data_IF_332434752770
#
_entry.id   IF_332434752770
#
_cell.length_a   1.000
_cell.length_b   1.000
_cell.length_c   1.000
_cell.angle_alpha   90.00
_cell.angle_beta   90.00
_cell.angle_gamma   90.00
#
_symmetry.space_group_name_H-M   'P 1'
#
loop_
_entity.id
_entity.type
_entity.pdbx_description
1 polymer ?
#
# COMPACT_ATOMS: atom_id res chain seq x y z
N UNK A 1 5.68 -20.03 -7.70
CA UNK A 1 5.26 -19.11 -6.61
C UNK A 1 6.22 -17.93 -6.73
N UNK A 2 5.43 -16.78 -6.33
CA UNK A 2 6.61 -15.45 -6.58
C UNK A 2 7.60 -15.23 -5.32
N UNK A 3 8.72 -15.17 -5.96
CA UNK A 3 9.80 -14.45 -4.89
C UNK A 3 9.45 -12.97 -4.21
N UNK A 4 9.55 -12.43 -3.20
CA UNK A 4 8.44 -11.43 -2.65
C UNK A 4 10.18 -11.30 -1.70
N UNK A 5 10.60 -9.55 -2.29
CA UNK A 5 11.54 -8.82 -1.99
C UNK A 5 11.28 -7.72 -1.48
N UNK A 6 9.99 -7.21 -1.92
CA UNK A 6 9.40 -5.69 -1.17
C UNK A 6 8.13 -5.88 -0.79
N UNK A 7 8.37 -4.90 0.27
CA UNK A 7 6.57 -4.92 0.31
C UNK A 7 6.37 -3.08 0.41
N UNK A 8 5.27 -2.57 -0.18
CA UNK A 8 5.38 -1.73 -1.10
C UNK A 8 4.19 -0.98 -0.60
N UNK A 9 4.39 0.17 0.51
CA UNK A 9 3.12 1.42 0.99
C UNK A 9 2.68 2.20 0.00
N UNK A 10 1.34 2.02 -0.11
CA UNK A 10 0.44 2.91 -1.14
C UNK A 10 -0.50 4.16 -0.39
N UNK A 11 -0.74 5.11 -0.78
CA UNK A 11 -2.00 5.90 -0.65
C UNK A 11 -2.97 5.93 -1.40
N UNK A 12 -4.49 5.90 -1.01
CA UNK A 12 -5.19 5.43 -2.39
C UNK A 12 -5.32 7.32 -3.04
N UNK A 13 -4.83 8.18 -2.33
CA UNK A 13 -4.81 9.43 -2.90
C UNK A 13 -6.02 10.20 -2.75
N UNK A 14 -6.94 10.00 -1.80
CA UNK A 14 -8.01 10.32 -1.23
C UNK A 14 -8.27 11.70 -0.19
N UNK A 15 -8.95 12.97 -0.26
CA UNK A 15 -8.89 13.66 0.93
C UNK A 15 -10.30 13.15 1.77
N UNK A 16 -9.62 13.44 2.62
CA UNK A 16 -10.83 13.01 4.27
C UNK A 16 -12.28 12.93 3.75
N UNK A 17 -12.91 13.89 2.85
CA UNK A 17 -14.05 13.89 2.52
C UNK A 17 -14.37 12.55 1.55
N UNK A 18 -13.65 12.08 1.03
CA UNK A 18 -13.74 10.85 -0.13
C UNK A 18 -13.66 9.98 0.63
N UNK A 19 -13.81 8.63 0.13
CA UNK A 19 -13.76 7.40 0.68
C UNK A 19 -13.48 6.27 -0.80
N UNK A 20 -12.38 5.22 -0.31
CA UNK A 20 -11.69 4.40 -1.34
C UNK A 20 -11.41 3.02 -0.55
N UNK A 21 -12.76 2.42 -1.04
CA UNK A 21 -13.20 1.10 -0.71
C UNK A 21 -11.92 0.40 -1.56
N UNK A 22 -12.09 -0.88 -1.65
CA UNK A 22 -11.06 -2.11 -2.69
C UNK A 22 -12.28 -2.36 -3.63
N UNK A 23 -13.38 -2.11 -3.53
CA UNK A 23 -14.23 -2.32 -4.88
C UNK A 23 -14.17 -0.58 -5.95
N UNK A 24 -14.17 0.22 -4.77
CA UNK A 24 -14.02 1.76 -5.34
C UNK A 24 -12.58 1.65 -6.50
N UNK A 25 -11.30 1.31 -5.90
CA UNK A 25 -10.30 0.98 -6.60
C UNK A 25 -10.21 0.40 -7.48
N UNK A 26 -10.77 -0.96 -7.48
CA UNK A 26 -11.04 -1.75 -8.66
C UNK A 26 -11.61 -1.38 -9.47
N UNK A 27 -12.75 -0.58 -9.51
CA UNK A 27 -13.52 0.12 -10.51
C UNK A 27 -12.74 1.12 -11.29
N UNK A 28 -11.87 2.06 -10.22
CA UNK A 28 -10.73 2.72 -11.09
C UNK A 28 -9.94 2.63 -11.65
N UNK A 29 -9.28 1.22 -11.34
CA UNK A 29 -7.83 0.19 -11.81
C UNK A 29 -8.62 -0.61 -13.51
N UNK A 30 -9.43 -0.50 -13.23
CA UNK A 30 -9.97 -1.27 -14.78
C UNK A 30 -10.89 0.24 -15.27
N UNK A 31 -11.01 1.01 -15.06
CA UNK A 31 -11.44 2.16 -16.17
C UNK A 31 -10.11 2.82 -16.60
N UNK A 32 -8.89 2.33 -15.95
CA UNK A 32 -7.56 2.55 -16.71
C UNK A 32 -6.94 1.39 -17.39
N UNK A 33 -7.66 0.51 -17.77
CA UNK A 33 -7.30 -0.80 -17.99
C UNK A 33 -6.77 -2.09 -17.30
N UNK A 34 -7.01 -1.81 -16.08
CA UNK A 34 -6.30 -3.20 -15.53
C UNK A 34 -7.43 -4.25 -15.52
N UNK A 35 -6.85 -5.42 -14.97
CA UNK A 35 -7.75 -6.66 -15.41
C UNK A 35 -8.98 -6.24 -13.76
N UNK A 36 -8.04 -5.93 -12.80
CA UNK A 36 -8.87 -5.72 -11.42
C UNK A 36 -7.52 -4.63 -10.41
N UNK A 37 -8.12 -4.47 -9.64
CA UNK A 37 -7.51 -3.42 -7.92
C UNK A 37 -6.36 -4.54 -8.39
N UNK A 38 -4.92 -3.00 -8.36
CA UNK A 38 -3.91 -3.92 -8.55
C UNK A 38 -2.77 -4.03 -7.20
N UNK A 39 -4.03 -3.47 -5.86
CA UNK A 39 -3.13 -3.38 -4.41
C UNK A 39 -3.10 -5.08 -4.32
N UNK A 40 -2.60 -5.27 -2.92
CA UNK A 40 -3.07 -7.30 -2.80
C UNK A 40 -3.91 -6.84 -1.53
N UNK A 41 -3.99 -5.48 -0.50
CA UNK A 41 -4.75 -5.21 0.42
C UNK A 41 -5.20 -3.71 0.67
N UNK A 42 -6.15 -3.12 0.89
CA UNK A 42 -6.48 -1.66 1.11
C UNK A 42 -6.91 -1.83 2.87
N UNK A 43 -6.35 -1.02 3.40
CA UNK A 43 -6.82 -0.80 4.38
C UNK A 43 -7.21 1.07 4.96
N UNK A 44 -8.89 0.46 5.18
CA UNK A 44 -10.24 1.80 5.04
C UNK A 44 -9.43 2.77 6.50
N UNK A 45 -9.85 3.46 7.00
CA UNK A 45 -9.72 4.63 7.48
C UNK A 45 -10.34 3.80 9.01
N UNK A 46 -11.32 3.04 9.03
CA UNK A 46 -11.33 2.69 10.79
C UNK A 46 -10.53 1.17 10.93
N UNK A 47 -9.59 0.89 10.02
CA UNK A 47 -8.68 -0.29 10.39
C UNK A 47 -8.98 -1.25 9.49
N UNK A 48 -10.33 -1.12 8.90
CA UNK A 48 -10.66 -2.80 8.30
C UNK A 48 -9.73 -2.94 7.04
N UNK A 49 -9.08 -4.36 6.65
CA UNK A 49 -8.73 -4.94 5.63
C UNK A 49 -9.32 -5.33 4.90
N UNK A 50 -9.47 -5.24 3.42
CA UNK A 50 -10.16 -5.86 2.21
C UNK A 50 -9.12 -6.17 1.85
N UNK A 51 -9.38 -7.15 0.68
CA UNK A 51 -8.26 -8.29 0.04
C UNK A 51 -8.94 -7.64 -1.27
N UNK A 52 -7.85 -7.15 -2.23
CA UNK A 52 -7.28 -7.47 -3.42
C UNK A 52 -6.78 -8.11 -4.23
N UNK A 53 -5.66 -8.34 -5.06
CA UNK A 53 -5.51 -9.65 -5.76
C UNK A 53 -4.60 -10.13 -4.40
N UNK A 54 -4.78 -11.95 -4.75
CA UNK A 54 -4.42 -12.87 -3.65
C UNK A 54 -2.91 -12.54 -3.58
N UNK A 55 -2.43 -12.58 -2.68
CA UNK A 55 -0.59 -12.60 -2.46
C UNK A 55 0.38 -13.40 -3.69
N UNK A 56 -0.59 -14.40 -4.32
CA UNK A 56 0.31 -15.24 -5.00
C UNK A 56 0.12 -14.49 -6.44
N UNK A 57 -1.24 -13.66 -7.13
CA UNK A 57 -0.89 -12.95 -8.02
C UNK A 57 -0.04 -11.64 -8.20
N UNK A 58 0.80 -11.68 -9.89
CA UNK A 58 1.58 -9.96 -9.51
C UNK A 58 0.27 -9.35 -9.78
N UNK A 59 0.95 -8.16 -8.89
CA UNK A 59 0.50 -6.43 -8.77
C UNK A 59 0.08 -5.46 -9.68
N UNK A 60 -0.17 -4.53 -9.87
CA UNK A 60 -0.13 -3.46 -10.62
C UNK A 60 -0.16 -2.41 -9.89
N UNK A 61 0.65 -2.27 -9.11
CA UNK A 61 0.75 -0.89 -8.20
C UNK A 61 2.11 -0.38 -8.29
N UNK A 62 3.07 -0.46 -9.07
CA UNK A 62 4.48 -0.20 -9.11
C UNK A 62 5.63 -0.74 -10.63
N UNK A 63 5.83 0.27 -11.19
CA UNK A 63 6.05 0.27 -11.94
C UNK A 63 7.85 -0.42 -11.82
N UNK A 64 7.78 -1.71 -12.85
CA UNK A 64 9.42 -2.46 -12.80
C UNK A 64 9.42 -3.13 -11.33
N UNK A 65 8.56 -3.48 -10.34
CA UNK A 65 8.53 -4.23 -8.96
C UNK A 65 7.14 -4.56 -8.85
N UNK A 66 6.64 -4.96 -9.98
CA UNK A 66 5.02 -5.72 -9.79
C UNK A 66 5.31 -7.11 -9.20
N UNK A 67 6.52 -7.81 -9.87
CA UNK A 67 6.78 -9.21 -10.52
C UNK A 67 6.92 -9.75 -8.51
N UNK A 68 8.04 -9.23 -8.15
CA UNK A 68 8.30 -9.32 -6.81
C UNK A 68 7.83 -8.69 -5.55
N UNK A 69 6.53 -8.40 -5.25
CA UNK A 69 6.36 -7.38 -4.20
C UNK A 69 4.76 -7.47 -3.89
N UNK A 70 4.69 -6.97 -2.97
CA UNK A 70 3.27 -6.97 -2.56
C UNK A 70 2.98 -5.66 -2.08
N UNK A 71 1.67 -5.23 -2.46
CA UNK A 71 1.44 -3.83 -2.52
C UNK A 71 0.24 -3.71 -1.51
N UNK A 72 0.28 -2.75 -0.65
CA UNK A 72 -0.63 -2.17 0.21
C UNK A 72 -0.82 -0.72 0.47
N UNK A 73 -2.24 -0.36 0.08
CA UNK A 73 -2.56 0.84 -0.07
C UNK A 73 -3.62 1.40 1.33
N UNK A 74 -3.74 2.35 2.10
CA UNK A 74 -4.24 2.87 2.64
C UNK A 74 -5.60 4.01 2.64
N UNK A 75 -6.40 3.84 3.03
CA UNK A 75 -7.41 4.84 2.43
C UNK A 75 -7.45 6.25 2.67
N UNK A 76 -6.90 7.43 2.17
CA UNK A 76 -6.39 8.34 2.39
C UNK A 76 -4.89 8.72 1.62
N UNK A 77 -4.29 9.96 2.33
CA UNK A 77 -3.06 10.47 1.76
C UNK A 77 -3.23 12.26 1.00
N UNK A 78 -4.31 12.42 1.05
CA UNK A 78 -4.29 13.90 0.40
C UNK A 78 -4.81 14.49 2.12
N UNK A 79 -4.46 15.81 1.86
CA UNK A 79 -5.28 16.69 3.23
C UNK A 79 -6.49 17.66 2.53
N UNK A 80 -7.35 18.21 3.05
CA UNK A 80 -8.74 18.66 2.30
C UNK A 80 -8.81 19.62 0.95
N UNK A 81 -7.18 20.31 0.95
CA UNK A 81 -6.87 20.93 -0.17
C UNK A 81 -6.27 20.03 -1.23
N UNK A 82 -6.33 18.68 -1.17
CA UNK A 82 -5.73 17.61 -2.00
C UNK A 82 -3.81 18.04 -2.45
N UNK A 83 -3.07 17.81 -1.11
CA UNK A 83 -1.91 18.23 -1.31
C UNK A 83 -1.54 17.01 -0.46
N UNK A 84 -0.43 16.10 -0.74
CA UNK A 84 0.08 15.06 -0.25
C UNK A 84 0.34 15.25 1.53
N UNK A 85 -0.35 14.07 2.08
CA UNK A 85 -0.52 14.40 3.84
C UNK A 85 -0.27 13.20 4.24
N UNK A 86 0.44 12.61 5.20
CA UNK A 86 0.23 11.71 5.95
C UNK A 86 -1.12 11.32 6.44
N UNK A 87 -2.68 11.32 6.06
CA UNK A 87 -3.54 10.74 7.16
C UNK A 87 -4.11 9.66 7.68
N UNK A 88 -3.19 8.69 7.75
CA UNK A 88 -3.32 7.82 8.52
C UNK A 88 -4.29 7.36 9.70
N UNK A 89 -5.30 6.91 9.91
CA UNK A 89 -5.69 6.94 11.37
C UNK A 89 -4.80 5.99 12.35
N UNK A 90 -5.35 6.16 13.97
CA UNK A 90 -4.29 5.46 14.31
C UNK A 90 -5.03 3.98 14.21
N UNK A 91 -6.19 4.10 13.99
CA UNK A 91 -6.78 2.22 13.58
C UNK A 91 -6.10 2.03 12.33
N UNK A 92 -5.73 2.39 11.04
CA UNK A 92 -5.00 2.54 10.09
C UNK A 92 -3.45 2.14 10.11
N UNK A 93 -3.13 3.02 11.33
CA UNK A 93 -1.38 2.82 12.05
C UNK A 93 -1.14 1.12 12.84
N UNK A 94 -2.43 0.55 13.54
CA UNK A 94 -2.37 -0.85 13.84
C UNK A 94 -2.61 -1.72 13.29
N UNK A 95 -3.51 -2.07 11.62
CA UNK A 95 -4.08 -2.21 10.82
C UNK A 95 -2.63 -2.66 10.35
N UNK A 96 -2.09 -1.28 10.09
CA UNK A 96 -0.48 -1.57 9.05
C UNK A 96 0.04 -2.17 9.23
N UNK A 97 0.42 -1.69 10.76
CA UNK A 97 1.50 -2.55 11.82
C UNK A 97 1.50 -4.28 11.66
N UNK A 98 0.17 -4.85 12.34
CA UNK A 98 -0.19 -5.99 12.18
C UNK A 98 -0.04 -6.87 11.11
N UNK A 99 0.20 -6.12 9.74
CA UNK A 99 0.07 -6.62 8.48
C UNK A 99 0.93 -6.85 7.68
N UNK A 100 2.08 -5.76 7.95
CA UNK A 100 3.24 -5.42 8.03
C UNK A 100 4.14 -6.88 9.01
N UNK A 101 3.53 -6.99 10.17
CA UNK A 101 4.48 -8.50 10.76
C UNK A 101 3.78 -9.54 10.22
N UNK A 102 2.66 -9.94 9.68
CA UNK A 102 2.14 -11.24 9.61
C UNK A 102 2.81 -11.38 7.78
N UNK A 103 3.52 -10.39 7.09
CA UNK A 103 4.02 -10.40 6.10
C UNK A 103 5.70 -10.78 5.98
N UNK A 104 6.32 -10.13 7.12
CA UNK A 104 7.44 -10.11 7.47
C UNK A 104 7.61 -11.55 8.24
N UNK A 105 6.59 -12.47 8.79
CA UNK A 105 6.52 -13.66 8.88
C UNK A 105 6.62 -14.88 7.58
N UNK A 106 5.92 -14.24 6.83
CA UNK A 106 5.62 -14.70 5.48
C UNK A 106 7.05 -14.56 4.40
N UNK A 107 7.70 -13.65 4.52
CA UNK A 107 8.20 -13.06 3.58
C UNK A 107 9.43 -12.26 4.36
N UNK A 108 10.64 -13.21 5.21
CA UNK A 108 11.58 -12.44 5.87
C UNK A 108 12.41 -11.49 5.44
N UNK A 109 12.82 -11.39 3.94
CA UNK A 109 13.97 -10.87 3.26
C UNK A 109 13.28 -10.14 2.78
N UNK A 110 11.58 -9.43 2.63
CA UNK A 110 11.06 -8.32 1.76
C UNK A 110 11.49 -6.89 2.32
N UNK A 111 11.78 -6.50 2.02
CA UNK A 111 12.47 -4.70 2.57
C UNK A 111 10.63 -4.31 2.23
N UNK A 112 10.64 -3.74 3.71
CA UNK A 112 9.13 -2.46 3.54
C UNK A 112 9.36 -1.11 3.30
N UNK A 113 9.14 -1.05 1.94
CA UNK A 113 9.38 1.02 1.55
C UNK A 113 8.24 1.43 1.44
N UNK A 114 7.91 2.46 0.74
CA UNK A 114 7.13 3.77 0.35
C UNK A 114 7.09 3.31 -1.25
N UNK A 115 5.99 3.53 -1.78
CA UNK A 115 6.04 3.92 -3.29
C UNK A 115 7.01 5.06 -3.77
N UNK A 116 7.14 5.95 -3.30
CA UNK A 116 8.30 6.95 -3.30
C UNK A 116 9.14 6.80 -3.32
N UNK A 117 9.88 5.89 -3.08
CA UNK A 117 11.15 5.20 -2.45
C UNK A 117 11.73 4.35 -3.40
N UNK A 118 10.78 3.81 -4.23
CA UNK A 118 11.00 3.27 -5.92
C UNK A 118 10.64 3.72 -7.07
N UNK A 119 9.80 4.91 -6.98
CA UNK A 119 9.45 5.44 -8.37
C UNK A 119 9.68 7.31 -7.28
N UNK A 120 11.15 7.66 -7.79
CA UNK A 120 10.92 8.93 -7.16
C UNK A 120 9.99 9.94 -8.45
N UNK A 121 8.87 11.31 -7.78
CA UNK A 121 8.56 12.15 -8.01
C UNK A 121 6.83 11.62 -7.72
N UNK A 122 6.98 10.58 -6.98
CA UNK A 122 5.68 10.18 -6.52
C UNK A 122 5.61 10.75 -5.20
N UNK A 123 4.43 11.24 -5.03
CA UNK A 123 3.94 11.51 -3.43
C UNK A 123 3.86 10.62 -2.43
N UNK A 124 2.95 9.25 -3.20
CA UNK A 124 2.53 8.35 -2.24
C UNK A 124 3.87 7.50 -1.65
N UNK A 125 3.47 6.92 -0.26
CA UNK A 125 2.22 7.13 0.30
C UNK A 125 1.56 8.53 1.52
N UNK A 126 2.25 9.65 0.88
CA UNK A 126 1.71 10.91 1.55
C UNK A 126 2.45 11.24 2.40
N UNK A 127 3.45 10.73 2.95
CA UNK A 127 4.55 10.64 4.05
C UNK A 127 5.90 9.98 3.52
N UNK A 128 7.14 10.40 4.48
CA UNK A 128 8.86 9.97 4.00
C UNK A 128 9.04 8.98 5.04
N UNK A 129 10.14 7.77 4.98
CA UNK A 129 10.31 7.51 6.05
C UNK A 129 9.94 6.01 6.12
N UNK A 130 9.13 5.36 5.48
CA UNK A 130 8.40 4.42 5.50
C UNK A 130 8.97 3.06 5.61
N UNK A 131 10.40 2.62 5.22
CA UNK A 131 11.67 2.10 5.91
C UNK A 131 12.43 2.38 6.98
N UNK A 132 11.97 3.38 7.88
CA UNK A 132 12.65 4.13 9.16
C UNK A 132 11.68 3.67 10.08
N UNK A 133 10.32 3.78 10.00
CA UNK A 133 8.85 3.72 10.35
C UNK A 133 9.33 1.94 10.96
N UNK A 134 9.31 1.30 10.07
CA UNK A 134 8.90 -0.07 10.35
C UNK A 134 11.02 -0.93 10.50
N UNK A 135 11.61 0.09 10.44
CA UNK A 135 12.86 -0.65 10.76
C UNK A 135 13.21 -2.16 11.76
N UNK A 136 12.44 -2.12 12.26
CA UNK A 136 12.47 -3.56 13.38
C UNK A 136 12.01 -5.03 12.19
N UNK A 137 11.08 -4.33 11.22
CA UNK A 137 10.85 -5.62 10.51
C UNK A 137 11.72 -5.75 9.71
N UNK A 138 12.82 -4.71 8.87
CA UNK A 138 13.22 -4.93 7.64
C UNK A 138 13.99 -5.88 8.18
N UNK A 139 14.73 -6.71 6.82
CA UNK A 139 15.85 -7.89 6.33
C UNK A 139 17.01 -7.28 7.26
N UNK A 140 17.33 -8.63 7.71
CA UNK A 140 19.17 -8.76 8.48
C UNK A 140 19.92 -8.77 7.74
#
# INVERSE_FOLDING_TARGET
MRTITLIVVHCSAVRPNQTSSAKDIDSWHKDRGFKRIGYHYVIRRDGTIEPGRPEWQIGAHCVNHNAHSIGICYEGGYDIRGQPADTRTAEQKQTMRRLLEELHGRYPRAMIVGHRDLNPGKDCPGYKNVAHEYADLQPK
#
